data_IF_301644155205
#
_entry.id   IF_301644155205
#
_cell.length_a   1.000
_cell.length_b   1.000
_cell.length_c   1.000
_cell.angle_alpha   90.00
_cell.angle_beta   90.00
_cell.angle_gamma   90.00
#
_symmetry.space_group_name_H-M   'P 1'
#
loop_
_entity.id
_entity.type
_entity.pdbx_description
1 polymer ?
#
# COMPACT_ATOMS: atom_id res chain seq x y z
N UNK A 1 5.08 -21.69 3.14
CA UNK A 1 4.34 -21.39 3.74
C UNK A 1 4.34 -20.78 4.83
N UNK A 2 5.17 -20.40 5.58
CA UNK A 2 5.43 -19.22 6.80
C UNK A 2 5.09 -17.73 6.18
N UNK A 3 5.23 -17.27 4.52
CA UNK A 3 4.50 -15.83 4.87
C UNK A 3 2.68 -15.62 4.45
N UNK A 4 2.21 -17.13 3.85
CA UNK A 4 0.68 -17.39 3.54
C UNK A 4 0.41 -17.06 5.32
N UNK A 5 1.11 -17.58 6.01
CA UNK A 5 0.06 -18.25 7.53
C UNK A 5 0.53 -16.71 8.41
N UNK A 6 1.32 -15.44 7.49
CA UNK A 6 1.20 -14.17 7.84
C UNK A 6 0.46 -13.28 7.11
N UNK A 7 0.52 -13.64 5.98
CA UNK A 7 -0.92 -12.27 5.30
C UNK A 7 -2.09 -12.80 5.66
N UNK A 8 -2.62 -13.95 5.80
CA UNK A 8 -4.24 -14.56 6.72
C UNK A 8 -3.91 -13.65 7.76
N UNK A 9 -3.93 -13.16 8.56
CA UNK A 9 -4.11 -12.51 9.75
C UNK A 9 -3.67 -11.02 9.53
N UNK A 10 -3.20 -10.52 8.77
CA UNK A 10 -3.32 -8.89 8.45
C UNK A 10 -4.04 -8.92 7.99
N UNK A 11 -4.97 -9.74 6.48
CA UNK A 11 -5.75 -9.54 5.88
C UNK A 11 -7.34 -9.23 6.71
N UNK A 12 -7.51 -10.62 7.38
CA UNK A 12 -8.51 -10.77 8.14
C UNK A 12 -8.80 -9.50 9.02
N UNK A 13 -8.05 -9.07 10.01
CA UNK A 13 -7.64 -7.65 10.30
C UNK A 13 -8.02 -6.44 9.29
N UNK A 14 -8.08 -6.07 8.48
CA UNK A 14 -8.44 -5.38 7.76
C UNK A 14 -9.18 -5.56 7.18
N UNK A 15 -9.95 -6.81 6.65
CA UNK A 15 -11.13 -7.03 6.30
C UNK A 15 -12.49 -7.07 7.13
N UNK A 16 -12.22 -7.11 8.60
CA UNK A 16 -12.79 -7.03 9.72
C UNK A 16 -12.98 -5.33 9.95
N UNK A 17 -12.03 -4.83 10.42
CA UNK A 17 -11.87 -3.43 10.19
C UNK A 17 -12.67 -2.51 9.30
N UNK A 18 -12.72 -2.88 8.05
CA UNK A 18 -13.44 -2.33 7.06
C UNK A 18 -14.51 -2.77 7.33
N UNK A 19 -15.20 -3.99 6.83
CA UNK A 19 -16.80 -4.11 7.52
C UNK A 19 -17.41 -3.75 8.58
N UNK A 20 -16.65 -3.06 9.84
CA UNK A 20 -17.13 -2.74 11.21
C UNK A 20 -17.46 -1.55 10.95
N UNK A 21 -16.38 -0.59 10.12
CA UNK A 21 -16.63 0.68 9.77
C UNK A 21 -17.43 0.86 8.67
N UNK A 22 -17.54 0.44 7.26
CA UNK A 22 -18.23 0.26 6.33
C UNK A 22 -19.83 0.32 6.88
N UNK A 23 -20.25 -0.76 8.25
CA UNK A 23 -21.45 -0.66 8.49
C UNK A 23 -21.55 0.44 9.63
N UNK A 24 -21.04 0.71 10.22
CA UNK A 24 -20.57 2.35 11.11
C UNK A 24 -20.86 3.38 11.14
N UNK A 25 -20.30 3.91 10.03
CA UNK A 25 -20.08 5.53 9.26
C UNK A 25 -21.13 6.29 8.29
N UNK A 26 -22.21 5.48 8.17
CA UNK A 26 -23.00 5.86 7.31
C UNK A 26 -23.64 6.09 8.82
N UNK A 27 -24.15 5.96 9.82
CA UNK A 27 -25.20 5.79 10.92
C UNK A 27 -24.34 6.94 11.73
N UNK A 28 -23.24 7.10 12.13
CA UNK A 28 -21.97 8.38 12.45
C UNK A 28 -22.33 9.60 11.87
N UNK A 29 -22.12 9.54 10.39
CA UNK A 29 -22.09 10.79 9.34
C UNK A 29 -23.75 11.25 9.01
N UNK A 30 -24.74 10.25 9.23
CA UNK A 30 -26.37 10.63 9.76
C UNK A 30 -26.60 11.87 10.85
N UNK A 31 -25.78 11.09 12.02
CA UNK A 31 -25.88 12.15 13.21
C UNK A 31 -25.15 13.17 13.42
N UNK A 32 -23.66 13.31 12.46
CA UNK A 32 -23.54 14.08 12.72
C UNK A 32 -23.69 15.27 11.44
N UNK A 33 -25.11 15.05 10.84
CA UNK A 33 -25.57 16.23 9.79
C UNK A 33 -25.09 16.16 8.58
N UNK A 34 -24.55 15.28 8.11
CA UNK A 34 -23.13 15.22 6.71
C UNK A 34 -24.31 14.58 5.89
N UNK A 35 -24.46 14.88 5.13
CA UNK A 35 -25.34 15.20 4.03
C UNK A 35 -24.53 14.04 3.25
N UNK A 36 -24.66 12.60 2.82
CA UNK A 36 -23.87 11.64 1.92
C UNK A 36 -24.40 11.80 0.81
N UNK A 37 -23.97 12.52 0.35
CA UNK A 37 -24.25 12.37 -1.28
C UNK A 37 -23.52 11.67 -2.38
N UNK A 38 -22.39 11.20 -1.74
CA UNK A 38 -21.63 10.14 -2.70
C UNK A 38 -21.09 8.72 -2.27
N UNK A 39 -21.39 7.76 -2.34
CA UNK A 39 -21.11 6.67 -1.82
C UNK A 39 -19.43 5.99 -1.63
N UNK A 40 -18.96 6.67 -2.87
CA UNK A 40 -17.65 6.66 -2.93
C UNK A 40 -16.87 7.73 -2.20
N UNK A 41 -17.33 8.45 -1.30
CA UNK A 41 -16.85 9.53 -0.63
C UNK A 41 -16.74 7.98 0.79
N UNK A 42 -17.89 8.38 1.39
CA UNK A 42 -17.88 7.47 2.34
C UNK A 42 -16.96 5.80 2.42
N UNK A 43 -17.12 5.41 1.10
CA UNK A 43 -16.14 4.13 0.83
C UNK A 43 -14.66 4.22 0.92
N UNK A 44 -14.50 5.58 0.57
CA UNK A 44 -13.15 6.29 1.03
C UNK A 44 -12.50 6.67 2.18
N UNK A 45 -13.16 7.19 3.01
CA UNK A 45 -13.17 7.05 4.20
C UNK A 45 -13.23 5.84 5.06
N UNK A 46 -14.46 5.65 5.02
CA UNK A 46 -13.97 4.14 5.58
C UNK A 46 -12.97 2.96 5.18
N UNK A 47 -12.33 3.28 3.99
CA UNK A 47 -11.26 2.17 3.90
C UNK A 47 -10.40 3.18 4.26
N UNK A 48 -9.86 4.36 4.44
CA UNK A 48 -8.64 5.37 5.22
C UNK A 48 -9.06 5.15 6.40
N UNK A 49 -9.75 4.79 7.20
CA UNK A 49 -10.02 4.71 9.04
C UNK A 49 -10.01 3.28 9.07
N UNK A 50 -10.26 2.39 8.24
CA UNK A 50 -10.10 1.08 8.42
C UNK A 50 -8.63 0.66 8.39
N UNK A 51 -7.96 1.51 7.34
CA UNK A 51 -6.37 1.17 6.86
C UNK A 51 -5.93 1.75 7.93
N UNK A 52 -5.80 3.05 8.78
CA UNK A 52 -5.11 3.49 10.12
C UNK A 52 -5.78 2.56 11.37
N UNK A 53 -6.69 1.48 11.48
CA UNK A 53 -7.04 1.30 12.52
C UNK A 53 -6.18 -0.29 12.34
N UNK A 54 -5.81 -1.05 11.34
CA UNK A 54 -5.38 -2.11 10.59
C UNK A 54 -3.86 -1.99 10.85
N UNK A 55 -3.35 -0.70 10.69
CA UNK A 55 -2.11 -0.29 10.46
C UNK A 55 -1.93 -0.15 12.38
N UNK A 56 -2.66 0.37 13.17
CA UNK A 56 -2.03 0.58 14.55
C UNK A 56 -2.24 -0.40 14.92
N UNK A 57 -2.94 -1.39 15.04
CA UNK A 57 -2.99 -2.89 15.15
C UNK A 57 -1.89 -3.94 15.10
N UNK A 58 -1.37 -3.88 13.47
CA UNK A 58 -0.44 -4.54 13.10
C UNK A 58 1.04 -3.70 13.20
N UNK A 59 1.22 -2.62 13.14
CA UNK A 59 2.25 -1.69 13.71
C UNK A 59 3.47 -2.79 14.80
N UNK A 60 3.07 -3.29 15.77
CA UNK A 60 3.72 -3.84 16.58
C UNK A 60 4.45 -4.90 16.08
N UNK A 61 3.95 -5.68 15.43
CA UNK A 61 4.32 -6.48 14.66
C UNK A 61 5.65 -6.72 13.60
N UNK A 62 4.96 -5.82 12.92
CA UNK A 62 6.08 -5.43 11.76
C UNK A 62 7.09 -4.45 12.56
N UNK A 63 6.96 -3.67 13.37
CA UNK A 63 7.91 -3.08 14.49
C UNK A 63 8.72 -4.29 14.66
N UNK A 64 8.84 -5.07 15.31
CA UNK A 64 9.45 -6.48 16.04
C UNK A 64 10.21 -7.39 15.04
N UNK A 65 9.30 -7.48 13.91
CA UNK A 65 9.93 -8.31 12.46
C UNK A 65 10.67 -7.81 12.15
N UNK A 66 10.67 -6.50 11.59
CA UNK A 66 11.68 -5.37 11.14
C UNK A 66 12.85 -5.31 12.05
N UNK A 67 12.58 -5.20 13.44
CA UNK A 67 13.97 -5.11 14.10
C UNK A 67 14.70 -6.47 14.36
N UNK A 68 14.14 -7.91 14.26
CA UNK A 68 14.58 -8.79 14.43
C UNK A 68 15.05 -9.33 12.76
N UNK A 69 14.43 -8.88 11.89
CA UNK A 69 15.30 -9.30 10.40
C UNK A 69 16.49 -7.78 10.61
N UNK A 70 16.94 -6.44 11.20
CA UNK A 70 18.12 -6.09 11.17
C UNK A 70 18.93 -6.06 12.16
N UNK A 71 18.69 -6.94 13.20
CA UNK A 71 19.55 -7.19 13.79
C UNK A 71 20.08 -8.75 13.85
N UNK A 72 19.64 -9.30 13.18
CA UNK A 72 19.68 -10.96 12.95
C UNK A 72 19.43 -11.90 14.04
N UNK A 73 18.12 -11.27 14.27
CA UNK A 73 17.87 -12.06 15.67
C UNK A 73 16.57 -13.53 15.53
N UNK A 74 16.79 -13.84 14.85
CA UNK A 74 16.16 -14.73 14.36
C UNK A 74 16.06 -16.28 14.51
N UNK A 75 16.70 -16.45 15.76
CA UNK A 75 16.70 -17.67 16.47
C UNK A 75 15.49 -17.78 17.46
N UNK A 76 15.02 -16.13 18.03
CA UNK A 76 14.57 -15.65 19.13
C UNK A 76 12.74 -15.98 18.62
N UNK A 77 12.03 -16.57 19.17
CA UNK A 77 10.82 -16.39 19.16
C UNK A 77 9.94 -14.78 18.85
N UNK A 78 8.90 -14.56 17.89
CA UNK A 78 8.76 -13.13 18.10
C UNK A 78 8.40 -12.48 19.01
N UNK A 79 7.65 -13.30 20.18
CA UNK A 79 6.91 -12.81 21.18
C UNK A 79 7.98 -12.84 22.16
N UNK A 80 8.95 -13.23 22.44
CA UNK A 80 10.78 -13.16 23.14
C UNK A 80 10.92 -12.70 22.71
N UNK A 81 11.30 -12.00 21.71
CA UNK A 81 11.79 -10.86 21.33
C UNK A 81 10.81 -9.24 21.37
N UNK A 82 9.57 -9.20 21.13
CA UNK A 82 8.52 -8.22 21.90
C UNK A 82 8.97 -7.52 23.35
N UNK A 83 8.78 -9.23 23.75
CA UNK A 83 8.75 -8.76 25.07
C UNK A 83 10.46 -8.16 25.69
N UNK A 84 11.44 -8.57 25.03
CA UNK A 84 12.91 -8.03 25.14
C UNK A 84 12.82 -6.47 25.11
N UNK A 85 12.07 -6.06 23.71
CA UNK A 85 11.86 -4.56 23.38
C UNK A 85 11.02 -4.07 24.41
N UNK A 86 10.47 -4.47 24.35
CA UNK A 86 8.71 -3.61 25.57
C UNK A 86 9.85 -3.52 26.96
N UNK A 87 11.19 -4.45 27.30
CA UNK A 87 11.11 -4.12 28.47
C UNK A 87 12.72 -2.82 28.34
N UNK A 88 13.08 -2.78 27.27
CA UNK A 88 14.37 -2.15 26.78
C UNK A 88 14.01 -0.47 26.78
N UNK A 89 12.58 -0.46 26.20
CA UNK A 89 12.13 1.02 25.49
C UNK A 89 10.62 1.35 26.13
N UNK A 90 10.01 0.56 26.75
CA UNK A 90 8.78 0.24 26.92
C UNK A 90 7.75 0.25 25.61
N UNK A 91 6.45 0.29 25.45
CA UNK A 91 5.47 -0.06 24.54
C UNK A 91 5.33 1.20 23.03
N UNK A 92 6.06 2.54 23.50
CA UNK A 92 6.45 3.49 22.69
C UNK A 92 7.49 3.05 21.74
N UNK A 93 8.37 1.54 22.03
CA UNK A 93 9.58 1.22 21.06
C UNK A 93 8.95 0.26 19.78
N UNK A 94 7.65 0.21 20.57
CA UNK A 94 6.47 -1.38 19.26
C UNK A 94 6.54 -0.16 18.35
N UNK A 95 6.10 1.12 18.76
CA UNK A 95 4.84 2.09 17.41
C UNK A 95 6.64 3.03 16.71
N UNK A 96 7.91 2.90 17.05
CA UNK A 96 9.14 3.42 15.97
C UNK A 96 8.79 3.27 15.05
N UNK A 97 8.30 4.68 13.94
CA UNK A 97 8.34 4.89 12.63
C UNK A 97 6.74 4.70 12.20
N UNK A 98 5.90 4.83 13.18
CA UNK A 98 4.39 5.29 13.09
C UNK A 98 3.97 6.13 12.21
N UNK A 99 4.78 7.62 13.30
CA UNK A 99 4.51 8.68 11.97
C UNK A 99 5.03 8.98 10.69
N UNK A 100 6.22 8.44 10.68
CA UNK A 100 7.05 8.30 9.47
C UNK A 100 6.14 7.90 8.47
N UNK A 101 5.81 6.30 8.93
CA UNK A 101 5.06 5.62 7.98
C UNK A 101 3.63 6.09 7.39
N UNK A 102 2.86 6.99 8.46
CA UNK A 102 1.78 8.06 8.01
C UNK A 102 1.98 8.76 7.20
N UNK A 103 3.08 9.47 7.20
CA UNK A 103 3.55 10.47 6.12
C UNK A 103 4.13 10.47 4.62
N UNK A 104 4.39 9.12 4.80
CA UNK A 104 5.04 8.71 3.91
C UNK A 104 3.95 7.87 2.95
N UNK A 105 2.78 7.43 3.40
CA UNK A 105 1.52 7.09 2.46
C UNK A 105 0.97 8.07 1.62
N UNK A 106 0.96 9.36 2.52
CA UNK A 106 0.49 10.57 1.16
C UNK A 106 1.32 10.66 -0.42
N UNK A 107 2.32 11.09 -0.54
CA UNK A 107 3.35 11.65 -1.71
C UNK A 107 2.93 9.99 -2.43
N UNK A 108 2.95 8.56 -2.01
CA UNK A 108 3.00 7.80 -2.61
C UNK A 108 1.57 7.68 -3.50
N UNK A 109 0.98 7.75 -2.96
CA UNK A 109 -0.69 7.65 -3.08
C UNK A 109 -0.77 9.16 -4.18
N UNK A 110 -0.15 10.36 -3.87
CA UNK A 110 -0.53 11.81 -4.81
C UNK A 110 0.24 11.00 -6.05
N UNK A 111 1.56 11.02 -5.83
CA UNK A 111 2.27 10.38 -7.44
C UNK A 111 1.68 9.22 -8.23
N UNK A 112 1.38 8.01 -7.30
CA UNK A 112 0.68 6.85 -8.30
C UNK A 112 -0.42 7.48 -8.88
N UNK A 113 -1.64 8.33 -8.18
CA UNK A 113 -2.46 8.51 -8.99
C UNK A 113 -2.49 9.79 -10.06
N UNK A 114 -1.40 10.59 -10.02
CA UNK A 114 -1.44 11.66 -10.53
C UNK A 114 -0.41 11.20 -11.61
N UNK A 115 0.19 9.99 -11.95
CA UNK A 115 1.10 9.11 -13.08
C UNK A 115 -0.04 8.74 -13.70
N UNK A 116 -0.94 7.90 -12.77
CA UNK A 116 -1.56 7.28 -13.78
C UNK A 116 -3.48 7.90 -14.37
N UNK A 117 -2.97 9.01 -13.95
CA UNK A 117 -4.24 10.12 -14.59
C UNK A 117 -3.80 10.41 -15.78
N UNK A 118 -2.22 10.77 -15.62
CA UNK A 118 -1.65 11.30 -16.82
C UNK A 118 -1.24 10.03 -18.15
N UNK A 119 -1.13 9.07 -17.80
CA UNK A 119 -1.40 8.03 -18.56
C UNK A 119 -2.35 7.43 -19.15
N UNK A 120 -3.52 7.23 -18.04
CA UNK A 120 -4.74 7.08 -19.03
C UNK A 120 -5.10 8.54 -20.16
N UNK A 121 -4.67 10.24 -19.73
CA UNK A 121 -5.19 11.10 -20.72
C UNK A 121 -4.34 10.80 -22.06
N UNK A 122 -2.96 10.68 -21.70
CA UNK A 122 -2.46 10.43 -22.83
C UNK A 122 -3.15 9.05 -23.74
N UNK A 123 -3.18 7.67 -23.13
CA UNK A 123 -3.79 7.02 -24.18
C UNK A 123 -5.02 7.32 -24.38
N UNK A 124 -6.19 7.97 -23.98
CA UNK A 124 -7.46 8.54 -24.42
C UNK A 124 -6.95 9.75 -26.38
N UNK A 125 -6.54 10.51 -25.77
CA UNK A 125 -6.11 11.77 -26.59
C UNK A 125 -5.12 10.81 -28.15
N UNK A 126 -3.78 9.48 -27.71
CA UNK A 126 -3.89 8.58 -28.82
C UNK A 126 -5.08 7.75 -29.53
N UNK A 127 -5.89 7.17 -28.69
CA UNK A 127 -6.85 6.42 -29.41
C UNK A 127 -8.03 7.62 -30.01
N UNK A 128 -8.20 8.51 -30.01
CA UNK A 128 -9.48 9.23 -30.46
C UNK A 128 -10.55 9.16 -29.61
N UNK A 129 -10.47 8.87 -28.26
CA UNK A 129 -11.67 8.01 -27.89
C UNK A 129 -11.95 7.15 -27.54
N UNK A 130 -11.38 5.67 -28.42
CA UNK A 130 -11.63 4.69 -28.43
C UNK A 130 -11.82 3.91 -26.84
N UNK A 131 -12.24 2.78 -26.72
CA UNK A 131 -12.43 2.38 -25.35
C UNK A 131 -11.41 2.15 -24.48
N UNK A 132 -10.53 2.17 -23.71
CA UNK A 132 -9.68 1.79 -22.91
C UNK A 132 -9.85 0.39 -22.37
N UNK A 133 -9.30 -0.59 -23.02
CA UNK A 133 -9.80 -2.19 -22.45
C UNK A 133 -9.22 -1.99 -20.70
N UNK A 134 -9.75 -2.83 -20.25
CA UNK A 134 -9.91 -2.96 -18.14
C UNK A 134 -8.37 -3.73 -18.59
N UNK A 135 -7.47 -4.02 -19.14
CA UNK A 135 -6.03 -4.98 -19.38
C UNK A 135 -5.22 -3.85 -19.01
N UNK A 136 -5.51 -2.40 -20.21
CA UNK A 136 -4.46 -1.45 -19.85
C UNK A 136 -4.25 -0.85 -19.29
N UNK A 137 -5.61 -0.48 -18.18
CA UNK A 137 -5.65 0.26 -17.44
C UNK A 137 -4.58 -0.61 -15.93
N UNK A 138 -5.14 -1.96 -15.71
CA UNK A 138 -3.85 -2.39 -14.73
C UNK A 138 -2.95 -1.87 -14.86
N UNK A 139 -2.12 -2.18 -16.52
CA UNK A 139 -1.16 -2.22 -17.02
C UNK A 139 -0.41 -0.53 -16.56
N UNK A 140 -1.17 0.43 -16.34
CA UNK A 140 -0.83 1.88 -16.38
C UNK A 140 -1.38 2.12 -14.46
N UNK A 141 -1.92 1.53 -14.01
CA UNK A 141 -1.54 1.17 -12.41
C UNK A 141 -0.49 0.33 -11.87
N UNK A 142 0.15 -0.13 -12.91
CA UNK A 142 1.61 -1.21 -12.38
C UNK A 142 2.52 0.01 -13.03
N UNK A 143 2.83 0.39 -14.24
CA UNK A 143 3.76 1.90 -14.18
C UNK A 143 3.54 2.56 -13.11
N UNK A 144 2.56 3.17 -13.42
CA UNK A 144 2.08 4.32 -12.14
C UNK A 144 2.78 4.03 -10.77
N UNK A 145 2.45 2.99 -9.98
CA UNK A 145 2.88 2.29 -8.98
C UNK A 145 4.16 2.11 -9.01
N UNK A 146 5.02 1.37 -10.37
CA UNK A 146 6.44 1.23 -9.96
C UNK A 146 7.10 2.79 -9.78
N UNK A 147 6.80 4.16 -10.77
CA UNK A 147 7.44 5.40 -10.52
C UNK A 147 6.79 6.13 -9.49
N UNK A 148 6.08 5.78 -8.84
CA UNK A 148 5.45 6.13 -7.36
C UNK A 148 6.23 5.70 -6.68
N UNK A 149 7.08 3.93 -6.71
CA UNK A 149 7.51 3.98 -6.02
C UNK A 149 9.04 3.62 -5.83
N UNK A 150 9.48 4.12 -7.11
CA UNK A 150 10.75 5.04 -7.68
C UNK A 150 11.29 6.33 -6.65
N UNK A 151 10.20 7.28 -6.81
CA UNK A 151 10.20 8.31 -6.88
C UNK A 151 10.06 8.52 -4.72
N UNK A 152 9.38 7.29 -4.32
CA UNK A 152 9.38 7.72 -3.05
C UNK A 152 10.05 6.87 -2.28
N UNK A 153 10.72 6.36 -2.64
CA UNK A 153 11.58 5.02 -2.41
C UNK A 153 12.68 5.53 -1.69
N UNK A 154 13.51 7.26 -1.00
CA UNK A 154 14.05 7.63 -0.03
C UNK A 154 13.08 7.70 0.87
N UNK A 155 12.10 7.90 1.45
CA UNK A 155 11.00 7.92 1.94
C UNK A 155 10.77 6.44 2.74
N UNK A 156 10.77 5.74 1.97
CA UNK A 156 10.48 4.10 2.62
C UNK A 156 11.96 3.99 3.21
N UNK A 157 13.44 4.25 2.77
CA UNK A 157 14.30 4.41 3.31
C UNK A 157 14.38 4.71 4.94
N UNK A 158 14.22 5.81 4.61
CA UNK A 158 13.77 6.82 6.45
C UNK A 158 12.79 5.78 6.94
N UNK A 159 11.34 5.74 6.74
CA UNK A 159 10.51 5.02 7.32
C UNK A 159 11.54 3.27 7.76
N UNK A 160 11.91 2.60 6.82
CA UNK A 160 12.62 1.46 7.60
C UNK A 160 13.91 1.70 8.56
N UNK A 161 14.32 2.93 8.32
CA UNK A 161 15.37 3.38 9.27
C UNK A 161 14.89 3.43 10.58
N UNK A 162 13.48 4.37 10.44
CA UNK A 162 13.24 4.51 11.75
C UNK A 162 12.61 3.24 12.66
N UNK A 163 12.10 2.51 11.95
CA UNK A 163 11.31 0.86 12.28
C UNK A 163 12.79 -0.03 12.71
N UNK A 164 13.81 0.27 12.37
CA UNK A 164 14.69 -0.66 12.33
C UNK A 164 15.52 -1.03 13.77
N UNK A 165 14.97 0.27 14.84
CA UNK A 165 15.70 0.18 15.94
C UNK A 165 17.24 0.16 16.12
N UNK A 166 17.95 0.43 14.66
CA UNK A 166 19.51 0.78 14.52
C UNK A 166 19.65 2.09 14.01
N UNK A 167 20.29 3.10 14.98
CA UNK A 167 20.40 4.41 15.08
C UNK A 167 19.61 5.47 15.40
N UNK A 168 19.85 6.39 15.24
CA UNK A 168 18.41 7.31 15.98
C UNK A 168 17.01 7.29 15.18
N UNK A 169 15.79 7.30 15.77
CA UNK A 169 14.64 7.27 15.35
C UNK A 169 14.23 8.54 14.46
N UNK A 170 14.79 9.70 14.88
CA UNK A 170 14.24 10.94 14.48
C UNK A 170 15.08 11.00 13.14
N UNK A 171 13.88 11.00 11.97
CA UNK A 171 14.36 11.11 10.55
C UNK A 171 15.30 12.53 10.23
N UNK A 172 14.72 13.64 11.04
CA UNK A 172 15.66 14.86 10.84
C UNK A 172 17.01 14.48 11.16
N UNK A 173 17.27 13.61 11.54
CA UNK A 173 18.74 13.52 12.63
C UNK A 173 19.62 12.53 11.25
N UNK A 174 18.25 11.02 11.24
CA UNK A 174 18.94 9.99 10.46
C UNK A 174 18.90 10.47 8.72
N UNK A 175 18.53 11.47 8.34
CA UNK A 175 18.39 11.77 6.87
C UNK A 175 19.84 12.65 6.89
N UNK A 176 20.22 13.38 7.34
CA UNK A 176 21.42 14.10 7.12
C UNK A 176 22.91 12.97 7.73
N UNK A 177 22.76 12.45 8.46
CA UNK A 177 23.58 11.81 9.01
C UNK A 177 23.91 10.48 7.43
N UNK A 178 23.00 9.79 7.12
CA UNK A 178 22.52 8.99 5.95
C UNK A 178 23.51 9.82 4.78
N UNK A 179 23.23 10.44 4.28
CA UNK A 179 23.97 11.10 3.27
C UNK A 179 24.87 11.92 3.69
N UNK A 180 25.83 11.63 4.68
CA UNK A 180 26.84 11.69 4.99
C UNK A 180 28.07 10.75 5.46
N UNK A 181 27.27 9.68 5.17
CA UNK A 181 27.97 8.48 5.30
C UNK A 181 28.05 7.51 4.20
N UNK A 182 26.63 7.25 3.73
CA UNK A 182 26.61 6.36 2.62
C UNK A 182 26.54 7.30 1.18
N UNK A 183 25.95 8.53 1.30
CA UNK A 183 26.21 9.45 0.01
C UNK A 183 24.54 9.28 -0.27
N UNK A 184 23.78 10.04 -1.87
CA UNK A 184 22.82 9.58 -2.28
C UNK A 184 22.63 8.16 -2.75
N UNK A 185 23.34 7.49 -2.70
CA UNK A 185 23.16 5.77 -3.33
C UNK A 185 22.32 5.12 -2.30
N UNK A 186 23.45 5.71 -0.69
CA UNK A 186 22.02 4.92 0.64
C UNK A 186 20.91 5.52 0.36
N UNK A 187 20.30 6.60 -0.39
CA UNK A 187 18.83 6.71 -0.23
C UNK A 187 18.48 5.80 -1.05
N UNK A 188 18.48 5.16 -2.46
CA UNK A 188 18.03 4.01 -3.09
C UNK A 188 18.82 2.67 -2.91
N UNK A 189 19.70 2.33 -1.97
CA UNK A 189 20.20 1.14 -1.64
C UNK A 189 19.01 0.17 -1.09
N UNK A 190 19.02 -0.87 -2.30
CA UNK A 190 17.70 -2.11 -2.05
C UNK A 190 16.81 -2.01 -2.83
N UNK A 191 16.65 -0.62 -3.63
CA UNK A 191 15.40 -0.52 -4.47
C UNK A 191 15.35 -1.71 -5.47
N UNK A 192 16.56 -2.15 -6.22
CA UNK A 192 16.83 -2.58 -6.87
C UNK A 192 16.35 -4.21 -6.03
N UNK A 193 16.79 -4.83 -5.00
CA UNK A 193 15.75 -5.75 -4.52
C UNK A 193 14.79 -5.89 -4.12
N UNK A 194 13.63 -4.81 -4.48
CA UNK A 194 12.36 -4.45 -4.08
C UNK A 194 12.08 -4.20 -5.56
N UNK A 195 12.40 -3.79 -6.25
CA UNK A 195 12.06 -4.24 -7.67
C UNK A 195 12.25 -5.43 -8.32
N UNK A 196 13.24 -6.35 -7.85
CA UNK A 196 13.58 -7.74 -8.59
C UNK A 196 12.51 -8.85 -7.28
N UNK A 197 11.69 -8.52 -6.00
CA UNK A 197 10.78 -8.54 -5.23
C UNK A 197 9.46 -8.34 -6.09
N UNK A 198 9.19 -7.35 -6.35
CA UNK A 198 7.79 -6.91 -6.75
C UNK A 198 7.69 -7.32 -8.20
N UNK A 199 8.56 -7.24 -8.83
CA UNK A 199 7.80 -7.86 -10.37
C UNK A 199 7.58 -9.32 -10.65
N UNK A 200 8.26 -10.40 -9.87
CA UNK A 200 7.70 -11.50 -10.23
C UNK A 200 6.12 -12.00 -9.60
N UNK A 201 6.12 -11.18 -8.33
CA UNK A 201 4.94 -11.40 -7.67
C UNK A 201 3.89 -10.60 -7.99
N UNK A 202 4.04 -9.81 -8.76
CA UNK A 202 3.11 -8.41 -10.35
C UNK A 202 2.65 -9.55 -11.12
N UNK A 203 4.18 -10.03 -11.96
CA UNK A 203 3.34 -10.87 -12.49
C UNK A 203 2.91 -12.40 -12.28
N UNK A 204 2.82 -12.86 -11.75
CA UNK A 204 1.92 -13.70 -10.90
C UNK A 204 0.70 -13.62 -10.54
N UNK A 205 0.49 -12.17 -9.52
CA UNK A 205 -1.21 -11.66 -9.88
C UNK A 205 -1.92 -11.75 -11.21
N UNK A 206 -0.99 -10.86 -11.83
CA UNK A 206 -1.46 -11.15 -13.52
C UNK A 206 -2.40 -12.13 -14.09
N UNK A 207 -1.21 -12.96 -14.01
CA UNK A 207 -1.46 -14.23 -14.57
C UNK A 207 -2.81 -15.07 -14.25
N UNK A 208 -2.28 -15.04 -12.73
CA UNK A 208 -3.85 -15.74 -12.02
C UNK A 208 -5.14 -14.87 -12.25
N UNK A 209 -4.99 -13.70 -12.42
CA UNK A 209 -5.86 -13.13 -12.63
C UNK A 209 -6.74 -13.09 -14.17
N UNK A 210 -5.62 -13.31 -15.39
CA UNK A 210 -6.27 -13.56 -16.47
C UNK A 210 -6.66 -14.95 -16.44
N UNK A 211 -6.16 -16.51 -15.96
CA UNK A 211 -6.96 -17.25 -15.61
C UNK A 211 -8.21 -17.30 -14.90
N UNK A 212 -8.25 -16.65 -13.77
CA UNK A 212 -9.16 -16.75 -13.26
C UNK A 212 -10.20 -16.31 -14.04
N UNK A 213 -10.51 -15.07 -14.72
CA UNK A 213 -11.42 -14.03 -15.18
C UNK A 213 -11.65 -14.89 -16.45
N UNK A 214 -10.59 -15.05 -17.40
CA UNK A 214 -11.37 -15.83 -18.62
C UNK A 214 -12.08 -17.79 -18.00
N UNK A 215 -11.81 -18.48 -16.85
CA UNK A 215 -12.74 -19.23 -16.70
C UNK A 215 -13.91 -18.98 -16.28
N UNK A 216 -13.90 -17.44 -15.41
CA UNK A 216 -15.18 -16.71 -14.85
C UNK A 216 -16.27 -16.41 -16.23
N UNK A 217 -15.54 -15.99 -17.41
CA UNK A 217 -15.96 -15.41 -18.64
C UNK A 217 -16.89 -16.26 -19.51
N UNK A 218 -15.95 -17.53 -19.08
CA UNK A 218 -16.42 -18.78 -19.81
C UNK A 218 -17.95 -19.48 -19.32
N UNK A 219 -17.61 -19.46 -18.19
CA UNK A 219 -18.68 -20.22 -17.34
C UNK A 219 -19.64 -19.07 -16.90
N UNK A 220 -19.84 -17.82 -17.26
CA UNK A 220 -20.90 -16.75 -17.58
C UNK A 220 -21.98 -16.83 -18.47
N UNK A 221 -20.74 -17.45 -19.86
CA UNK A 221 -21.48 -17.66 -21.05
C UNK A 221 -21.61 -16.05 -21.43
N UNK A 222 -20.60 -15.10 -21.20
CA UNK A 222 -20.86 -13.73 -21.76
C UNK A 222 -20.12 -13.91 -23.49
N UNK A 223 -20.92 -13.74 -24.17
CA UNK A 223 -20.35 -13.00 -25.32
C UNK A 223 -20.05 -12.02 -25.05
N UNK A 224 -18.68 -11.45 -25.84
CA UNK A 224 -18.31 -9.95 -25.21
C UNK A 224 -19.64 -8.97 -25.96
N UNK A 225 -20.29 -8.64 -25.24
CA UNK A 225 -20.88 -7.08 -25.29
C UNK A 225 -20.14 -6.28 -25.77
N UNK A 226 -20.85 -6.28 -27.38
CA UNK A 226 -20.20 -4.76 -28.13
C UNK A 226 -20.36 -4.11 -27.40
N UNK A 227 -19.26 -2.83 -27.17
CA UNK A 227 -19.52 -1.32 -26.18
C UNK A 227 -20.37 -0.76 -26.10
N UNK A 228 -21.09 -0.63 -25.12
CA UNK A 228 -21.97 0.08 -24.72
C UNK A 228 -22.10 1.34 -24.94
N UNK A 229 -21.72 1.97 -25.64
CA UNK A 229 -22.03 3.88 -26.49
C UNK A 229 -22.92 3.95 -25.57
N UNK A 230 -22.82 4.78 -24.71
CA UNK A 230 -23.24 5.81 -23.32
C UNK A 230 -22.55 7.06 -24.30
N UNK A 231 -23.74 8.10 -24.80
CA UNK A 231 -23.31 9.11 -25.73
C UNK A 231 -22.74 9.94 -24.42
N UNK A 232 -22.11 10.42 -25.11
CA UNK A 232 -20.45 11.65 -24.37
C UNK A 232 -22.14 13.07 -24.91
N UNK A 233 -22.25 13.73 -23.60
CA UNK A 233 -22.79 15.04 -23.49
C UNK A 233 -22.13 15.81 -24.44
N UNK A 234 -21.76 16.04 -25.44
CA UNK A 234 -21.32 17.36 -26.29
C UNK A 234 -21.58 18.70 -25.60
N UNK A 235 -20.74 19.63 -26.00
CA UNK A 235 -20.35 20.90 -25.23
C UNK A 235 -21.57 21.63 -24.15
#
# INVERSE_FOLDING_TARGET
MADVLRTIPSSAVRFYSFAVYKAGLPALFQSAGVQTANLAVVSLLAGGFAGMTAMALLFPLETVRTQMATQGATDLSVFSFANKLVQKGGVPALYRGMPMSLVSVMPYFAIRFGVYDILKRWHITLANGEFIPKTFNAAYGFTAGFCASAITFPMEVIRRRAMSGVGDPNPLIAVPLLLRTDGLPGLFRGYFVNACKVAPASAITFFTYEIVRSSLDRLAGVQEDEPVKEPVKEP
#
